data_IF_865236539444
#
_entry.id   IF_865236539444
#
_cell.length_a   1.000
_cell.length_b   1.000
_cell.length_c   1.000
_cell.angle_alpha   90.00
_cell.angle_beta   90.00
_cell.angle_gamma   90.00
#
_symmetry.space_group_name_H-M   'P 1'
#
loop_
_entity.id
_entity.type
_entity.pdbx_description
1 polymer ?
#
# COMPACT_ATOMS: atom_id res chain seq x y z
N UNK A 1 -7.42 49.80 29.73
CA UNK A 1 -6.85 50.27 28.18
C UNK A 1 -7.37 49.11 26.87
N UNK A 2 -8.05 49.16 26.22
CA UNK A 2 -8.85 48.15 25.49
C UNK A 2 -7.82 47.92 24.30
N UNK A 3 -7.36 48.73 23.72
CA UNK A 3 -6.01 48.57 22.63
C UNK A 3 -5.57 47.26 22.73
N UNK A 4 -4.79 47.23 23.95
CA UNK A 4 -3.77 46.24 24.57
C UNK A 4 -4.33 45.38 24.72
N UNK A 5 -5.54 45.68 25.03
CA UNK A 5 -6.48 44.23 25.36
C UNK A 5 -6.73 43.26 24.04
N UNK A 6 -6.77 44.12 23.34
CA UNK A 6 -7.56 43.76 21.66
C UNK A 6 -6.76 43.27 20.95
N UNK A 7 -5.02 43.57 21.08
CA UNK A 7 -4.32 43.13 20.76
C UNK A 7 -3.46 41.83 21.13
N UNK A 8 -3.97 42.00 22.33
CA UNK A 8 -3.11 40.37 23.26
C UNK A 8 -4.53 39.07 22.40
N UNK A 9 -5.46 39.67 22.28
CA UNK A 9 -6.70 38.48 21.89
C UNK A 9 -6.18 38.45 20.53
N UNK A 10 -5.89 39.41 19.78
CA UNK A 10 -5.68 39.23 18.36
C UNK A 10 -4.31 38.24 17.88
N UNK A 11 -3.39 38.77 18.58
CA UNK A 11 -2.40 37.48 18.57
C UNK A 11 -2.37 36.01 19.49
N UNK A 12 -3.25 35.97 20.31
CA UNK A 12 -3.50 34.68 20.41
C UNK A 12 -4.32 33.83 19.67
N UNK A 13 -5.46 34.59 18.73
CA UNK A 13 -6.02 34.09 17.54
C UNK A 13 -5.06 33.64 16.43
N UNK A 14 -4.59 34.69 16.24
CA UNK A 14 -3.39 34.50 14.80
C UNK A 14 -2.75 33.15 15.14
N UNK A 15 -2.52 33.24 16.63
CA UNK A 15 -1.36 31.69 16.79
C UNK A 15 -2.07 30.38 16.87
N UNK A 16 -3.52 30.49 17.49
CA UNK A 16 -4.67 29.30 17.06
C UNK A 16 -4.62 29.06 16.22
N UNK A 17 -4.91 30.33 15.16
CA UNK A 17 -5.53 29.52 13.94
C UNK A 17 -4.20 29.20 12.84
N UNK A 18 -2.81 29.99 13.35
CA UNK A 18 -1.80 29.26 13.25
C UNK A 18 -1.38 27.05 13.31
N UNK A 19 -1.59 27.56 14.41
CA UNK A 19 -1.94 26.02 15.06
C UNK A 19 -2.92 24.95 13.95
N UNK A 20 -3.65 25.83 14.60
CA UNK A 20 -5.16 25.16 13.19
C UNK A 20 -4.72 24.31 12.30
N UNK A 21 -3.98 24.99 11.40
CA UNK A 21 -3.19 24.76 9.97
C UNK A 21 -2.54 23.24 10.08
N UNK A 22 -1.52 23.36 11.22
CA UNK A 22 -0.77 22.21 11.49
C UNK A 22 -1.37 21.50 11.81
N UNK A 23 -2.35 21.34 12.49
CA UNK A 23 -3.44 20.30 13.41
C UNK A 23 -4.60 19.19 11.83
N UNK A 24 -4.76 20.59 11.04
CA UNK A 24 -5.15 19.64 9.73
C UNK A 24 -4.54 19.31 8.96
N UNK A 25 -3.28 19.65 8.87
CA UNK A 25 -1.99 18.97 7.94
C UNK A 25 -1.46 17.47 8.77
N UNK A 26 -1.33 17.72 9.87
CA UNK A 26 -1.25 16.23 10.37
C UNK A 26 -2.65 14.78 10.60
N UNK A 27 -3.10 15.54 10.54
CA UNK A 27 -4.69 15.00 10.00
C UNK A 27 -4.98 13.96 8.53
N UNK A 28 -4.66 15.18 7.81
CA UNK A 28 -4.72 14.65 6.12
C UNK A 28 -3.28 13.85 5.98
N UNK A 29 -1.91 13.73 6.82
CA UNK A 29 -0.92 12.73 6.24
C UNK A 29 -1.75 11.68 6.87
N UNK A 30 -2.23 11.66 8.29
CA UNK A 30 -2.43 9.74 9.22
C UNK A 30 -3.86 9.51 8.06
N UNK A 31 -4.30 10.41 7.48
CA UNK A 31 -5.55 9.82 6.76
C UNK A 31 -4.78 8.88 5.58
N UNK A 32 -4.05 10.03 4.74
CA UNK A 32 -3.13 9.78 3.38
C UNK A 32 -2.37 8.09 3.67
N UNK A 33 -1.89 7.76 5.29
CA UNK A 33 -1.03 6.76 5.68
C UNK A 33 -2.13 5.71 5.62
N UNK A 34 -3.46 5.85 6.15
CA UNK A 34 -4.13 5.01 6.46
C UNK A 34 -4.64 4.55 4.36
N UNK A 35 -5.09 4.90 3.97
CA UNK A 35 -4.86 5.01 2.81
C UNK A 35 -3.57 4.43 1.78
N UNK A 36 -2.70 4.53 2.08
CA UNK A 36 -1.00 3.67 1.68
C UNK A 36 -1.08 2.30 2.39
N UNK A 37 -1.61 2.12 3.65
CA UNK A 37 -1.68 0.85 3.76
C UNK A 37 -2.78 -0.16 3.94
N UNK A 38 -3.83 0.19 3.73
CA UNK A 38 -4.79 -0.30 2.77
C UNK A 38 -4.59 -0.62 0.94
N UNK A 39 -4.05 0.37 0.28
CA UNK A 39 -3.26 -0.05 -1.21
C UNK A 39 -2.77 -0.91 -0.70
N UNK A 40 -1.42 -0.93 0.01
CA UNK A 40 -0.34 -1.92 0.65
C UNK A 40 -0.83 -3.41 0.27
N UNK A 41 -1.81 -3.65 1.25
CA UNK A 41 -2.79 -4.75 1.48
C UNK A 41 -3.30 -5.49 0.54
N UNK A 42 -3.93 -4.99 -0.51
CA UNK A 42 -4.43 -5.41 -2.15
C UNK A 42 -3.17 -5.73 -2.94
N UNK A 43 -2.17 -4.94 -2.77
CA UNK A 43 -1.64 -5.25 -3.56
C UNK A 43 -0.06 -6.56 -2.83
N UNK A 44 -0.22 -6.61 -1.56
CA UNK A 44 -0.09 -7.65 -0.73
C UNK A 44 -0.66 -9.12 -1.43
N UNK A 45 -1.43 -9.03 -1.42
CA UNK A 45 -2.65 -10.13 -1.23
C UNK A 45 -2.86 -10.66 -3.42
N UNK A 46 -2.70 -9.46 -3.82
CA UNK A 46 -1.94 -9.51 -5.33
C UNK A 46 -1.30 -10.08 -5.67
N UNK A 47 0.14 -10.20 -4.93
CA UNK A 47 1.27 -10.69 -4.71
C UNK A 47 1.29 -12.45 -4.50
N UNK A 48 0.61 -12.83 -3.68
CA UNK A 48 0.22 -13.91 -3.20
C UNK A 48 -0.73 -14.66 -4.45
N UNK A 49 -1.50 -13.84 -4.79
CA UNK A 49 -2.29 -14.67 -5.87
C UNK A 49 -1.12 -14.98 -7.22
N UNK A 50 -0.56 -14.03 -7.29
CA UNK A 50 0.44 -14.40 -8.62
C UNK A 50 1.42 -15.39 -8.23
N UNK A 51 2.29 -15.55 -7.01
CA UNK A 51 3.31 -15.98 -6.83
C UNK A 51 2.45 -17.85 -6.86
N UNK A 52 1.26 -17.95 -6.53
CA UNK A 52 0.53 -19.25 -6.28
C UNK A 52 0.04 -19.60 -7.58
N UNK A 53 -0.01 -18.59 -9.00
CA UNK A 53 -0.27 -18.80 -10.04
C UNK A 53 0.92 -19.31 -10.95
N UNK A 54 2.15 -18.72 -10.71
CA UNK A 54 3.40 -19.08 -11.17
C UNK A 54 4.06 -20.83 -10.85
N UNK A 55 3.29 -20.78 -9.18
CA UNK A 55 3.25 -22.11 -8.70
C UNK A 55 2.82 -23.40 -9.66
N UNK A 56 1.60 -23.10 -9.89
CA UNK A 56 0.40 -24.01 -10.81
C UNK A 56 1.52 -23.91 -12.01
N UNK A 57 1.62 -22.90 -12.50
CA UNK A 57 2.34 -22.78 -14.54
C UNK A 57 3.69 -23.88 -13.89
N UNK A 58 4.15 -23.58 -13.01
CA UNK A 58 5.63 -24.99 -12.56
C UNK A 58 5.31 -26.33 -12.30
N UNK A 59 4.23 -26.30 -11.93
CA UNK A 59 3.57 -27.79 -12.27
C UNK A 59 3.13 -28.95 -13.07
N UNK A 60 2.51 -27.69 -13.78
CA UNK A 60 2.06 -28.00 -15.90
C UNK A 60 3.42 -28.43 -15.90
N UNK A 61 4.37 -27.43 -16.53
CA UNK A 61 5.53 -27.64 -17.01
C UNK A 61 6.47 -28.63 -16.81
N UNK A 62 6.23 -28.78 -15.64
CA UNK A 62 7.13 -30.18 -14.71
C UNK A 62 6.19 -31.46 -15.39
N UNK A 63 5.31 -31.54 -15.22
CA UNK A 63 4.10 -32.62 -15.85
C UNK A 63 3.96 -32.90 -17.26
N UNK A 64 4.81 -31.99 -17.79
CA UNK A 64 4.32 -31.96 -19.53
C UNK A 64 6.05 -32.47 -19.97
N UNK A 65 6.85 -32.04 -19.40
CA UNK A 65 8.44 -32.21 -19.13
C UNK A 65 8.66 -34.00 -19.17
N UNK A 66 7.72 -34.35 -18.06
CA UNK A 66 8.01 -35.80 -17.45
C UNK A 66 6.96 -36.27 -19.04
N UNK A 67 5.82 -36.19 -19.42
CA UNK A 67 5.19 -36.54 -20.40
C UNK A 67 6.26 -36.79 -21.54
N UNK A 68 6.81 -35.31 -21.80
CA UNK A 68 7.39 -35.81 -23.19
C UNK A 68 8.59 -36.44 -22.46
N UNK A 69 9.37 -37.00 -21.61
CA UNK A 69 10.25 -38.07 -21.48
C UNK A 69 9.87 -39.20 -21.79
N UNK A 70 8.64 -39.33 -21.36
CA UNK A 70 8.17 -41.02 -21.02
C UNK A 70 7.65 -41.28 -22.75
N UNK A 71 7.45 -40.24 -23.57
CA UNK A 71 6.59 -40.49 -24.94
C UNK A 71 8.19 -40.72 -25.24
N UNK A 72 9.15 -40.14 -25.26
CA UNK A 72 10.94 -40.24 -26.68
C UNK A 72 11.50 -41.24 -25.68
N UNK A 73 11.12 -41.91 -24.54
CA UNK A 73 11.23 -43.03 -24.51
C UNK A 73 10.56 -44.56 -25.31
N UNK A 74 9.77 -44.51 -25.12
CA UNK A 74 8.69 -45.11 -26.09
C UNK A 74 9.29 -45.40 -27.65
N UNK A 75 9.39 -43.83 -27.71
CA UNK A 75 9.86 -43.90 -29.29
C UNK A 75 10.87 -44.50 -29.72
N UNK A 76 12.31 -44.42 -28.83
CA UNK A 76 13.51 -44.75 -28.73
C UNK A 76 13.54 -46.39 -28.52
N UNK A 77 12.72 -46.85 -28.50
CA UNK A 77 12.71 -48.11 -28.07
C UNK A 77 12.19 -49.11 -29.52
#
# INVERSE_FOLDING_TARGET
>A
MKLFKTTVEGLQKQSKDALSVFESTINNLTEINEKIAVERGYRNDAIAILEREVEDLELVASKNALLASKMKSFLEV
#
